data_IF_745688117423
#
_entry.id   IF_745688117423
#
_cell.length_a   1.000
_cell.length_b   1.000
_cell.length_c   1.000
_cell.angle_alpha   90.00
_cell.angle_beta   90.00
_cell.angle_gamma   90.00
#
_symmetry.space_group_name_H-M   'P 1'
#
loop_
_entity.id
_entity.type
_entity.pdbx_description
1 polymer ?
#
# COMPACT_ATOMS: atom_id res chain seq x y z
N UNK A 1 -3.71 -10.39 -21.85
CA UNK A 1 -3.97 -9.16 -20.55
C UNK A 1 -3.00 -8.45 -20.84
N UNK A 2 -3.25 -6.99 -20.72
CA UNK A 2 -2.04 -5.96 -21.07
C UNK A 2 -1.29 -5.52 -19.64
N UNK A 3 -0.54 -5.02 -19.93
CA UNK A 3 0.45 -5.08 -18.33
C UNK A 3 -0.43 -4.20 -17.63
N UNK A 4 -1.01 -3.15 -18.35
CA UNK A 4 -1.71 -1.92 -17.64
C UNK A 4 -2.81 -2.33 -16.94
N UNK A 5 -3.67 -3.29 -17.17
CA UNK A 5 -4.54 -3.83 -16.75
C UNK A 5 -4.23 -4.51 -15.30
N UNK A 6 -3.13 -5.52 -15.66
CA UNK A 6 -2.55 -5.88 -14.55
C UNK A 6 -2.19 -5.22 -13.24
N UNK A 7 -1.50 -4.25 -13.23
CA UNK A 7 -0.89 -3.10 -12.68
C UNK A 7 -2.10 -2.22 -11.90
N UNK A 8 -3.47 -2.24 -12.68
CA UNK A 8 -5.02 -1.50 -12.06
C UNK A 8 -5.55 -3.04 -11.28
N UNK A 9 -5.53 -4.10 -11.70
CA UNK A 9 -5.94 -4.87 -10.55
C UNK A 9 -5.45 -5.10 -9.42
N UNK A 10 -3.54 -5.20 -9.87
CA UNK A 10 -2.61 -5.28 -8.68
C UNK A 10 -3.08 -4.04 -7.66
N UNK A 11 -3.14 -3.03 -8.13
CA UNK A 11 -3.29 -1.75 -7.55
C UNK A 11 -4.92 -1.56 -6.10
N UNK A 12 -6.11 -2.07 -6.90
CA UNK A 12 -7.33 -2.72 -6.73
C UNK A 12 -7.40 -3.89 -5.19
N UNK A 13 -6.29 -4.58 -5.26
CA UNK A 13 -5.93 -5.43 -4.35
C UNK A 13 -5.15 -4.76 -3.04
N UNK A 14 -4.32 -3.51 -3.54
CA UNK A 14 -3.65 -3.10 -2.55
C UNK A 14 -4.25 -2.11 -1.54
N UNK A 15 -5.53 -1.45 -2.12
CA UNK A 15 -6.47 -0.42 -1.32
C UNK A 15 -7.24 -2.06 -0.53
N UNK A 16 -7.54 -2.63 -1.10
CA UNK A 16 -8.87 -3.77 -0.26
C UNK A 16 -7.49 -3.96 1.06
N UNK A 17 -6.16 -5.04 0.06
CA UNK A 17 -5.49 -5.76 1.14
C UNK A 17 -5.02 -4.65 2.77
N UNK A 18 -5.05 -3.48 2.04
CA UNK A 18 -4.21 -2.10 3.31
C UNK A 18 -5.49 -1.63 3.93
N UNK A 19 -7.30 -1.75 3.44
CA UNK A 19 -8.28 -1.79 4.44
C UNK A 19 -7.98 -2.62 5.30
N UNK A 20 -8.07 -3.99 5.20
CA UNK A 20 -8.11 -4.99 5.69
C UNK A 20 -7.43 -5.56 6.80
N UNK A 21 -5.95 -4.91 6.47
CA UNK A 21 -4.68 -4.73 7.40
C UNK A 21 -4.91 -3.87 8.60
N UNK A 22 -5.61 -2.37 8.19
CA UNK A 22 -5.60 -1.58 9.00
C UNK A 22 -6.77 -1.81 10.41
N UNK A 23 -7.86 -2.76 9.52
CA UNK A 23 -9.04 -3.38 10.37
C UNK A 23 -8.33 -4.56 10.91
N UNK A 24 -7.52 -5.53 10.95
CA UNK A 24 -7.28 -6.62 11.97
C UNK A 24 -6.20 -5.68 13.24
N UNK A 25 -5.43 -5.01 12.57
CA UNK A 25 -4.23 -3.48 13.43
C UNK A 25 -5.52 -2.95 14.50
N UNK A 26 -6.60 -2.39 14.07
CA UNK A 26 -7.56 -1.72 14.73
C UNK A 26 -8.05 -2.83 15.66
N UNK A 27 -8.59 -4.35 15.17
CA UNK A 27 -9.21 -4.94 16.31
C UNK A 27 -8.48 -5.55 17.40
N UNK A 28 -6.85 -6.02 17.11
CA UNK A 28 -6.21 -6.16 17.70
C UNK A 28 -5.65 -5.24 19.52
N UNK A 29 -5.48 -3.71 18.60
CA UNK A 29 -5.47 -2.63 19.53
C UNK A 29 -6.73 -2.53 20.46
N UNK A 30 -8.06 -2.80 19.94
CA UNK A 30 -9.56 -2.86 20.84
C UNK A 30 -9.32 -4.47 21.63
N UNK A 31 -8.71 -5.40 21.06
CA UNK A 31 -8.76 -6.44 22.42
C UNK A 31 -7.34 -6.41 23.23
N UNK A 32 -6.69 -5.03 23.30
CA UNK A 32 -5.01 -5.05 23.89
C UNK A 32 -4.69 -6.29 23.97
N UNK A 33 -4.38 -7.05 22.66
CA UNK A 33 -3.42 -8.24 22.41
C UNK A 33 -2.13 -7.72 22.01
N UNK A 34 -1.03 -8.60 22.34
CA UNK A 34 0.33 -8.54 21.20
C UNK A 34 -0.23 -8.53 20.23
N UNK A 35 0.54 -8.09 19.34
CA UNK A 35 0.77 -8.61 17.44
C UNK A 35 1.27 -9.75 17.27
N UNK A 36 0.09 -10.30 16.60
CA UNK A 36 0.53 -11.79 16.46
C UNK A 36 1.25 -12.23 15.37
N UNK A 37 2.19 -13.35 15.18
CA UNK A 37 2.92 -13.72 13.93
C UNK A 37 2.37 -13.21 12.66
N UNK A 38 1.09 -14.30 12.41
CA UNK A 38 0.64 -13.53 11.50
C UNK A 38 -0.02 -12.23 10.70
N UNK A 39 0.40 -11.02 11.78
CA UNK A 39 0.01 -10.04 11.28
C UNK A 39 1.14 -9.68 10.86
N UNK A 40 2.27 -9.75 10.85
CA UNK A 40 3.80 -8.97 10.56
C UNK A 40 3.84 -9.94 9.02
N UNK A 41 3.80 -11.62 8.84
CA UNK A 41 3.35 -11.70 7.73
C UNK A 41 2.57 -11.47 6.22
N UNK A 42 1.46 -11.16 7.38
CA UNK A 42 0.51 -9.56 6.23
C UNK A 42 1.18 -7.85 5.85
N UNK A 43 1.93 -7.64 6.60
CA UNK A 43 2.99 -6.82 6.67
C UNK A 43 3.74 -6.53 5.36
N UNK A 44 4.52 -7.92 5.18
CA UNK A 44 5.31 -8.37 4.48
C UNK A 44 5.00 -8.49 2.89
N UNK A 45 3.82 -9.39 2.93
CA UNK A 45 2.64 -9.41 1.74
C UNK A 45 2.17 -8.23 1.39
N UNK A 46 1.75 -7.40 2.41
CA UNK A 46 1.23 -5.67 1.88
C UNK A 46 2.47 -5.30 1.04
N UNK A 47 3.31 -4.93 1.47
CA UNK A 47 4.73 -4.30 1.17
C UNK A 47 5.24 -4.75 -0.43
N UNK A 48 5.55 -6.04 -0.33
CA UNK A 48 6.08 -6.75 -1.79
C UNK A 48 4.87 -6.62 -2.31
N UNK A 49 3.42 -6.49 -2.14
CA UNK A 49 2.47 -6.22 -3.27
C UNK A 49 2.92 -4.45 -3.78
N UNK A 50 2.61 -3.74 -2.96
CA UNK A 50 3.34 -2.05 -2.90
C UNK A 50 4.34 -2.68 -3.98
N UNK A 51 5.64 -2.92 -3.64
CA UNK A 51 6.41 -2.65 -4.33
C UNK A 51 7.01 -3.59 -6.06
N UNK A 52 5.61 -4.60 -5.72
CA UNK A 52 5.44 -5.10 -7.18
C UNK A 52 4.68 -4.02 -8.23
N UNK A 53 3.78 -3.03 -7.82
CA UNK A 53 3.07 -2.06 -8.70
C UNK A 53 3.90 -0.85 -8.84
N UNK A 54 4.78 -0.77 -7.83
CA UNK A 54 5.99 0.33 -8.18
C UNK A 54 6.90 -0.16 -9.37
N UNK A 55 7.50 -1.62 -9.28
CA UNK A 55 8.13 -2.10 -10.49
C UNK A 55 7.29 -2.18 -11.87
N UNK A 56 6.17 -2.26 -11.89
CA UNK A 56 5.36 -2.37 -12.88
C UNK A 56 4.69 -1.29 -13.60
N UNK A 57 4.99 -0.21 -12.43
CA UNK A 57 4.87 1.27 -13.10
C UNK A 57 5.80 1.71 -13.40
N UNK A 58 7.30 1.20 -12.98
CA UNK A 58 8.81 1.72 -13.33
C UNK A 58 8.99 1.02 -15.01
N UNK A 59 8.43 0.34 -14.82
CA UNK A 59 8.23 -1.25 -16.55
C UNK A 59 7.40 -0.17 -17.57
N UNK A 60 6.03 0.03 -17.21
CA UNK A 60 5.30 0.72 -18.11
C UNK A 60 5.92 1.96 -18.28
N UNK A 61 6.71 3.12 -17.70
CA UNK A 61 7.26 4.11 -17.63
C UNK A 61 8.04 4.12 -18.40
N UNK A 62 8.88 3.17 -18.42
CA UNK A 62 10.12 2.79 -19.62
C UNK A 62 9.91 2.45 -20.81
N UNK A 63 8.97 1.75 -20.81
CA UNK A 63 8.17 1.40 -22.46
C UNK A 63 7.87 2.63 -23.45
N UNK A 64 7.55 4.00 -22.40
CA UNK A 64 7.20 5.08 -22.88
C UNK A 64 5.54 5.11 -22.79
N UNK A 65 4.98 4.42 -22.14
CA UNK A 65 3.42 4.52 -21.45
C UNK A 65 4.00 5.42 -20.10
N UNK A 66 2.13 6.52 -20.26
CA UNK A 66 1.98 7.16 -19.14
C UNK A 66 0.72 6.88 -18.60
N UNK A 67 0.44 6.95 -17.54
CA UNK A 67 -0.98 7.71 -17.01
C UNK A 67 -1.57 8.71 -17.65
N UNK A 68 -3.08 8.55 -18.39
CA UNK A 68 -3.70 9.29 -19.06
C UNK A 68 -3.99 10.83 -18.44
N UNK A 69 -3.97 10.78 -17.60
CA UNK A 69 -4.14 11.91 -16.62
C UNK A 69 -2.79 12.94 -16.61
N UNK A 70 -1.59 12.19 -17.00
CA UNK A 70 -0.40 13.04 -17.30
C UNK A 70 0.38 13.77 -16.23
N UNK A 71 0.32 13.49 -14.93
CA UNK A 71 0.81 13.85 -13.63
C UNK A 71 1.31 12.19 -12.95
N UNK A 72 2.40 12.05 -14.11
CA UNK A 72 3.31 11.14 -13.85
C UNK A 72 4.53 11.10 -12.24
N UNK A 73 4.99 12.42 -12.43
CA UNK A 73 5.77 12.59 -11.12
C UNK A 73 4.86 12.12 -9.31
N UNK A 74 3.41 12.74 -9.40
CA UNK A 74 2.84 12.68 -9.09
C UNK A 74 2.47 10.90 -8.27
N UNK A 75 2.25 10.73 -9.32
CA UNK A 75 1.95 9.00 -9.16
C UNK A 75 3.29 8.61 -8.91
N UNK A 76 4.46 8.80 -8.63
CA UNK A 76 5.54 7.79 -7.83
C UNK A 76 6.16 8.60 -7.10
N UNK A 77 5.62 9.96 -6.81
CA UNK A 77 5.17 10.21 -5.04
C UNK A 77 4.73 9.20 -4.04
N UNK A 78 3.40 9.48 -4.75
CA UNK A 78 2.41 8.36 -3.60
C UNK A 78 2.85 6.81 -4.11
N UNK A 79 3.32 6.57 -4.94
CA UNK A 79 4.12 5.07 -5.00
C UNK A 79 5.22 4.56 -3.85
N UNK A 80 6.10 5.76 -3.66
CA UNK A 80 6.98 5.50 -2.86
C UNK A 80 6.42 5.67 -1.30
N UNK A 81 5.41 6.52 -1.26
CA UNK A 81 5.11 6.37 0.10
C UNK A 81 4.01 5.30 0.65
N UNK A 82 3.09 5.28 -0.63
CA UNK A 82 2.56 3.16 0.07
C UNK A 82 3.56 2.07 0.15
N UNK A 83 4.69 2.33 -0.84
CA UNK A 83 5.39 1.16 -0.53
C UNK A 83 6.51 1.28 0.71
N UNK A 84 6.62 2.27 0.94
CA UNK A 84 7.73 3.04 2.10
C UNK A 84 7.21 2.77 3.97
N UNK A 85 6.01 3.20 4.00
CA UNK A 85 5.43 3.57 4.95
C UNK A 85 5.39 2.30 5.76
N UNK A 86 4.82 1.46 5.52
CA UNK A 86 4.83 0.11 6.56
C UNK A 86 6.44 -0.77 6.72
N UNK A 87 7.10 -0.88 6.19
CA UNK A 87 8.42 -1.48 6.52
C UNK A 87 8.89 -0.27 7.41
N UNK A 88 8.60 1.31 6.78
CA UNK A 88 9.39 2.17 7.86
C UNK A 88 8.64 2.05 9.36
N UNK A 89 7.36 1.62 9.52
CA UNK A 89 6.33 2.00 10.51
C UNK A 89 7.19 0.59 11.36
N UNK A 90 7.44 -0.36 10.75
CA UNK A 90 7.78 -1.40 11.24
C UNK A 90 9.60 -1.12 12.01
N UNK A 91 10.32 -0.55 11.02
CA UNK A 91 12.19 -0.14 11.45
C UNK A 91 11.60 0.76 12.86
N UNK A 92 10.76 1.87 12.98
CA UNK A 92 10.84 2.76 13.44
C UNK A 92 10.58 1.94 15.19
N UNK A 93 9.57 1.09 15.09
CA UNK A 93 8.63 0.55 16.17
C UNK A 93 9.59 -0.59 16.68
N UNK A 94 10.73 -0.81 15.99
CA UNK A 94 11.48 -2.30 16.22
C UNK A 94 10.71 -3.51 16.56
N UNK A 95 9.72 -3.85 15.96
CA UNK A 95 8.89 -5.00 15.81
C UNK A 95 8.00 -5.07 17.22
N UNK A 96 8.17 -3.52 18.10
CA UNK A 96 7.04 -3.93 18.98
C UNK A 96 6.01 -3.99 18.87
N UNK A 97 4.93 -5.01 19.56
CA UNK A 97 4.26 -5.32 19.65
C UNK A 97 2.40 -5.04 20.56
N UNK A 98 2.79 -3.92 21.03
CA UNK A 98 1.93 -3.55 22.25
C UNK A 98 0.74 -2.83 21.83
N UNK A 99 0.07 -2.50 22.62
CA UNK A 99 -1.43 -1.93 22.00
C UNK A 99 -1.24 -0.27 21.07
N UNK A 100 0.27 0.35 21.49
CA UNK A 100 0.33 1.59 20.86
C UNK A 100 0.82 1.13 19.09
N UNK A 101 1.94 0.40 19.03
CA UNK A 101 2.25 -0.39 18.53
C UNK A 101 0.94 -0.78 16.99
N UNK A 102 0.00 -1.53 17.72
CA UNK A 102 -1.48 -1.58 16.98
C UNK A 102 -2.03 -0.80 16.20
N UNK A 103 -2.44 0.53 17.32
CA UNK A 103 -2.92 1.58 16.97
C UNK A 103 -1.81 2.38 15.83
N UNK A 104 -0.74 2.49 15.57
CA UNK A 104 -0.17 3.08 14.71
C UNK A 104 -0.14 2.55 13.05
N UNK A 105 -0.19 0.84 13.42
CA UNK A 105 0.17 0.44 12.43
C UNK A 105 -1.45 0.36 11.99
N UNK A 106 -2.95 -0.10 12.49
CA UNK A 106 -3.87 0.58 12.15
C UNK A 106 -4.26 1.73 11.48
N UNK A 107 -3.70 2.58 11.73
CA UNK A 107 -3.90 4.51 11.43
C UNK A 107 -3.14 4.47 10.11
N UNK A 108 -1.70 3.81 9.86
CA UNK A 108 -0.92 3.56 8.34
C UNK A 108 -1.44 2.99 7.62
N UNK A 109 -1.72 1.86 8.06
CA UNK A 109 -2.72 1.05 6.96
C UNK A 109 -4.11 1.86 6.67
N UNK A 110 -4.94 2.40 7.35
CA UNK A 110 -5.76 2.95 6.68
C UNK A 110 -5.67 3.99 6.09
N UNK A 111 -4.78 5.00 6.35
CA UNK A 111 -4.18 6.21 5.40
C UNK A 111 -3.24 5.54 4.11
N UNK A 112 -2.88 4.22 4.41
CA UNK A 112 -2.46 3.84 2.87
C UNK A 112 -3.67 3.41 2.27
N UNK A 113 -4.57 2.85 2.48
CA UNK A 113 -5.94 2.24 1.98
C UNK A 113 -6.32 3.92 1.05
N UNK A 114 -6.31 4.88 2.23
CA UNK A 114 -7.23 6.10 1.53
C UNK A 114 -5.99 6.81 0.69
N UNK A 115 -4.74 6.92 1.19
CA UNK A 115 -3.69 7.50 -0.19
C UNK A 115 -4.20 6.68 -1.62
N UNK A 116 -4.48 5.36 -1.89
CA UNK A 116 -4.31 4.52 -2.95
C UNK A 116 -5.98 4.55 -3.02
N UNK A 117 -6.52 4.79 -2.45
CA UNK A 117 -8.35 5.15 -3.15
C UNK A 117 -8.29 6.55 -3.73
N UNK A 118 -7.61 7.07 -3.67
CA UNK A 118 -7.73 8.61 -3.60
C UNK A 118 -6.67 8.71 -5.06
N UNK A 119 -5.66 8.38 -4.96
CA UNK A 119 -5.56 8.11 -6.34
C UNK A 119 -6.03 7.21 -7.66
N UNK A 120 -6.94 6.21 -7.39
CA UNK A 120 -7.68 5.42 -8.08
C UNK A 120 -8.66 6.59 -8.70
N UNK A 121 -9.39 6.77 -7.73
CA UNK A 121 -10.15 7.76 -7.53
C UNK A 121 -10.09 9.01 -8.77
N UNK A 122 -8.90 9.47 -8.43
CA UNK A 122 -8.16 10.27 -9.34
C UNK A 122 -7.61 10.14 -10.75
N UNK A 123 -7.85 9.08 -11.23
CA UNK A 123 -7.07 7.90 -12.21
C UNK A 123 -5.58 8.45 -12.51
N UNK A 124 -4.96 8.50 -11.40
CA UNK A 124 -3.66 9.05 -11.42
C UNK A 124 -2.63 7.44 -11.58
N UNK A 125 -3.30 6.29 -11.69
CA UNK A 125 -2.98 4.74 -11.36
C UNK A 125 -3.54 4.24 -12.61
N UNK A 126 -4.06 5.16 -13.92
CA UNK A 126 -4.02 4.31 -15.19
C UNK A 126 -5.66 5.01 -15.67
N UNK A 127 -5.75 4.57 -16.67
CA UNK A 127 -4.85 3.97 -17.56
C UNK A 127 -4.00 4.09 -18.25
N UNK A 128 -3.18 3.22 -18.84
CA UNK A 128 -2.04 3.63 -18.97
C UNK A 128 -1.65 3.78 -20.29
N UNK A 129 -1.51 4.71 -21.13
CA UNK A 129 -1.25 4.69 -22.88
C UNK A 129 -0.09 5.13 -23.41
#
# INVERSE_FOLDING_TARGET
>A
MPLSDIHGILFNAHILFSFALGVWAAVIAGRRQPIPGGYWGAVVVQSILAGVIVLLGVILTATGARPVDGRLGLYFLYMAWLAIIMPGLFSILRGRDDRSAALAFAMLAFFNAGVSLSMAQRQITGPWV
#
